data_IF_912382325048
#
_entry.id   IF_912382325048
#
_cell.length_a   1.000
_cell.length_b   1.000
_cell.length_c   1.000
_cell.angle_alpha   90.00
_cell.angle_beta   90.00
_cell.angle_gamma   90.00
#
_symmetry.space_group_name_H-M   'P 1'
#
loop_
_entity.id
_entity.type
_entity.pdbx_description
1 polymer ?
#
# COMPACT_ATOMS: atom_id res chain seq x y z
N UNK A 1 -24.60 -12.44 -54.39
CA UNK A 1 -25.41 -11.64 -55.63
C UNK A 1 -24.42 -12.18 -57.07
N UNK A 2 -25.41 -12.80 -57.81
CA UNK A 2 -25.37 -13.59 -58.83
C UNK A 2 -25.19 -12.90 -60.11
N UNK A 3 -24.38 -12.15 -60.62
CA UNK A 3 -24.21 -11.43 -61.67
C UNK A 3 -23.69 -12.29 -63.07
N UNK A 4 -24.53 -12.39 -64.07
CA UNK A 4 -23.84 -13.26 -65.71
C UNK A 4 -24.39 -12.54 -66.16
N UNK A 5 -23.25 -11.57 -67.15
CA UNK A 5 -23.42 -10.67 -67.93
C UNK A 5 -23.43 -10.83 -69.40
N UNK A 6 -23.36 -12.58 -69.78
CA UNK A 6 -23.14 -12.63 -71.75
C UNK A 6 -24.34 -13.96 -71.46
N UNK A 7 -24.49 -14.21 -72.46
CA UNK A 7 -25.59 -14.80 -73.36
C UNK A 7 -25.17 -16.64 -73.08
N UNK A 8 -26.06 -17.58 -72.65
CA UNK A 8 -25.76 -19.10 -71.88
C UNK A 8 -25.78 -19.88 -73.10
N UNK A 9 -25.97 -18.97 -74.51
CA UNK A 9 -25.94 -20.70 -75.86
C UNK A 9 -24.42 -21.14 -76.43
N UNK A 10 -23.32 -19.85 -76.07
CA UNK A 10 -22.12 -20.24 -76.71
C UNK A 10 -21.07 -20.36 -75.63
N UNK A 11 -21.28 -21.03 -74.58
CA UNK A 11 -19.78 -21.29 -73.49
C UNK A 11 -20.33 -22.78 -72.82
N UNK A 12 -19.21 -24.06 -73.24
CA UNK A 12 -18.66 -24.84 -72.93
C UNK A 12 -19.20 -25.28 -71.34
N UNK A 13 -17.96 -24.07 -70.25
CA UNK A 13 -18.05 -24.11 -69.07
C UNK A 13 -18.38 -22.48 -68.42
N UNK A 14 -19.43 -22.62 -67.63
CA UNK A 14 -19.61 -21.54 -67.01
C UNK A 14 -19.01 -21.79 -65.30
N UNK A 15 -18.37 -20.37 -65.02
CA UNK A 15 -17.49 -20.39 -63.52
C UNK A 15 -18.26 -19.45 -63.12
N UNK A 16 -18.93 -20.09 -62.35
CA UNK A 16 -20.00 -18.87 -61.03
C UNK A 16 -19.10 -18.97 -60.04
N UNK A 17 -18.14 -17.74 -59.73
CA UNK A 17 -17.45 -17.33 -58.42
C UNK A 17 -18.46 -16.92 -57.73
N UNK A 18 -19.23 -17.75 -56.50
CA UNK A 18 -19.65 -17.12 -55.21
C UNK A 18 -19.39 -17.26 -54.04
N UNK A 19 -19.14 -16.04 -53.41
CA UNK A 19 -18.29 -15.50 -52.21
C UNK A 19 -19.70 -15.66 -51.41
N UNK A 20 -19.29 -16.58 -50.46
CA UNK A 20 -20.18 -16.94 -49.33
C UNK A 20 -19.48 -15.69 -47.93
N UNK A 21 -20.76 -15.05 -47.72
CA UNK A 21 -20.28 -13.64 -46.72
C UNK A 21 -20.92 -14.59 -45.62
N UNK A 22 -19.82 -14.85 -44.36
CA UNK A 22 -20.35 -14.78 -43.30
C UNK A 22 -21.13 -14.46 -42.33
N UNK A 23 -22.27 -14.39 -41.88
CA UNK A 23 -23.43 -14.18 -41.30
C UNK A 23 -22.63 -13.28 -40.13
N UNK A 24 -22.98 -12.07 -40.01
CA UNK A 24 -22.90 -10.92 -38.92
C UNK A 24 -23.00 -11.65 -37.26
N UNK A 25 -22.20 -11.11 -36.58
CA UNK A 25 -22.85 -11.70 -34.98
C UNK A 25 -23.87 -11.12 -34.84
N UNK A 26 -24.46 -10.01 -35.36
CA UNK A 26 -26.35 -9.72 -34.88
C UNK A 26 -27.39 -10.61 -35.36
N UNK A 27 -26.72 -10.99 -36.77
CA UNK A 27 -27.73 -12.24 -37.39
C UNK A 27 -27.62 -13.40 -36.80
N UNK A 28 -26.43 -13.34 -36.52
CA UNK A 28 -26.41 -14.97 -35.71
C UNK A 28 -27.32 -14.93 -34.71
N UNK A 29 -27.45 -13.81 -33.58
CA UNK A 29 -28.33 -13.52 -32.92
C UNK A 29 -30.10 -13.45 -33.00
N UNK A 30 -30.04 -12.50 -33.47
CA UNK A 30 -31.47 -12.55 -34.24
C UNK A 30 -31.81 -13.92 -34.95
N UNK A 31 -31.52 -14.16 -36.02
CA UNK A 31 -31.65 -16.08 -36.08
C UNK A 31 -32.25 -16.89 -35.44
N UNK A 32 -31.10 -17.14 -34.40
CA UNK A 32 -31.26 -17.59 -33.18
C UNK A 32 -32.47 -17.40 -32.07
N UNK A 33 -33.06 -16.14 -32.17
CA UNK A 33 -33.92 -15.87 -31.23
C UNK A 33 -35.34 -15.75 -32.23
N UNK A 34 -35.24 -15.89 -33.46
CA UNK A 34 -36.34 -16.11 -34.43
C UNK A 34 -36.91 -17.40 -34.51
N UNK A 35 -35.87 -18.72 -34.13
CA UNK A 35 -35.84 -20.04 -34.42
C UNK A 35 -36.49 -20.23 -32.54
N UNK A 36 -35.85 -19.48 -31.37
CA UNK A 36 -36.51 -20.41 -30.43
C UNK A 36 -37.57 -19.43 -30.44
N UNK A 37 -38.13 -18.33 -30.50
CA UNK A 37 -39.86 -18.13 -31.27
C UNK A 37 -40.49 -18.41 -31.68
N UNK A 38 -40.43 -19.21 -32.76
CA UNK A 38 -40.89 -20.25 -33.72
C UNK A 38 -41.19 -21.67 -32.72
N UNK A 39 -39.80 -21.93 -32.14
CA UNK A 39 -40.10 -23.46 -31.35
C UNK A 39 -40.96 -23.07 -29.99
N UNK A 40 -40.92 -22.32 -29.19
CA UNK A 40 -42.20 -21.74 -28.44
C UNK A 40 -43.26 -21.80 -28.77
N UNK A 41 -43.58 -21.30 -30.11
CA UNK A 41 -44.48 -20.61 -30.76
C UNK A 41 -45.26 -19.62 -30.41
N UNK A 42 -44.60 -18.57 -30.34
CA UNK A 42 -44.93 -17.16 -30.05
C UNK A 42 -45.16 -16.29 -31.07
N UNK A 43 -44.88 -17.22 -32.20
CA UNK A 43 -45.39 -16.07 -33.60
C UNK A 43 -46.81 -16.18 -33.68
N UNK A 44 -47.35 -17.09 -33.70
CA UNK A 44 -49.21 -16.67 -33.25
C UNK A 44 -49.05 -16.03 -32.74
N UNK A 45 -49.03 -15.35 -31.48
CA UNK A 45 -49.25 -14.44 -30.64
C UNK A 45 -48.37 -13.08 -30.79
N UNK A 46 -47.17 -12.84 -31.67
CA UNK A 46 -46.46 -11.45 -31.39
C UNK A 46 -45.94 -11.48 -33.26
N UNK A 47 -46.60 -12.53 -34.02
CA UNK A 47 -46.41 -12.31 -35.67
C UNK A 47 -44.92 -12.52 -35.50
N UNK A 48 -44.29 -11.69 -36.95
CA UNK A 48 -43.13 -11.14 -37.25
C UNK A 48 -41.96 -10.36 -36.04
N UNK A 49 -42.78 -9.68 -34.96
CA UNK A 49 -41.75 -9.39 -33.96
C UNK A 49 -41.22 -10.51 -32.91
N UNK A 50 -41.98 -11.58 -33.08
CA UNK A 50 -41.61 -12.58 -31.89
C UNK A 50 -40.27 -12.66 -31.25
N UNK A 51 -39.21 -13.02 -32.16
CA UNK A 51 -37.75 -13.38 -32.01
C UNK A 51 -37.41 -11.76 -31.16
N UNK A 52 -37.61 -10.57 -31.81
CA UNK A 52 -37.05 -9.54 -31.41
C UNK A 52 -37.52 -9.16 -30.00
N UNK A 53 -38.69 -9.14 -29.94
CA UNK A 53 -39.61 -9.35 -28.67
C UNK A 53 -38.54 -9.93 -27.37
N UNK A 54 -38.98 -11.34 -28.12
CA UNK A 54 -38.37 -12.66 -26.73
C UNK A 54 -36.85 -12.07 -26.52
N UNK A 55 -35.58 -11.39 -27.43
CA UNK A 55 -34.53 -11.19 -27.82
C UNK A 55 -34.56 -9.83 -26.49
N UNK A 56 -35.06 -8.70 -26.52
CA UNK A 56 -35.54 -7.17 -25.33
C UNK A 56 -35.78 -8.01 -24.22
N UNK A 57 -37.40 -8.96 -24.18
CA UNK A 57 -37.04 -9.61 -22.92
C UNK A 57 -36.01 -10.49 -22.25
N UNK A 58 -34.86 -11.01 -22.85
CA UNK A 58 -33.42 -11.51 -22.21
C UNK A 58 -32.74 -10.26 -21.86
N UNK A 59 -32.70 -9.43 -22.49
CA UNK A 59 -31.94 -8.51 -22.64
C UNK A 59 -32.08 -7.73 -21.07
N UNK A 60 -33.99 -6.92 -20.96
CA UNK A 60 -34.17 -6.79 -19.74
C UNK A 60 -34.02 -7.69 -18.17
N UNK A 61 -33.79 -8.98 -18.73
CA UNK A 61 -33.45 -10.26 -17.42
C UNK A 61 -32.07 -9.87 -17.11
N UNK A 62 -31.21 -9.75 -18.07
CA UNK A 62 -30.04 -10.05 -17.54
C UNK A 62 -30.07 -8.38 -17.39
N UNK A 63 -30.27 -7.21 -17.62
CA UNK A 63 -30.29 -6.37 -17.06
C UNK A 63 -30.69 -6.22 -14.96
N UNK A 64 -31.84 -6.68 -14.99
CA UNK A 64 -32.46 -7.26 -13.83
C UNK A 64 -31.36 -7.70 -12.87
N UNK A 65 -31.07 -8.84 -13.33
CA UNK A 65 -29.93 -9.70 -12.92
C UNK A 65 -28.18 -8.50 -12.23
N UNK A 66 -27.92 -8.03 -13.43
CA UNK A 66 -26.80 -7.56 -13.25
C UNK A 66 -27.13 -6.47 -12.09
N UNK A 67 -28.50 -5.47 -12.22
CA UNK A 67 -28.84 -4.25 -10.79
C UNK A 67 -28.48 -5.16 -9.45
N UNK A 68 -29.38 -6.71 -9.62
CA UNK A 68 -29.61 -7.76 -8.35
C UNK A 68 -27.85 -7.67 -8.07
N UNK A 69 -27.12 -8.16 -8.43
CA UNK A 69 -25.92 -8.94 -8.15
C UNK A 69 -24.89 -7.59 -8.10
N UNK A 70 -25.27 -6.39 -8.93
CA UNK A 70 -24.65 -5.27 -7.94
C UNK A 70 -25.20 -4.79 -6.80
N UNK A 71 -26.31 -4.83 -6.47
CA UNK A 71 -26.63 -4.72 -5.02
C UNK A 71 -26.60 -5.29 -3.47
N UNK A 72 -26.33 -6.89 -4.30
CA UNK A 72 -25.52 -7.84 -3.61
C UNK A 72 -24.03 -7.63 -3.29
N UNK A 73 -23.51 -7.21 -4.42
CA UNK A 73 -22.00 -6.90 -3.90
C UNK A 73 -21.49 -5.51 -3.55
N UNK A 74 -22.42 -4.52 -3.48
CA UNK A 74 -22.23 -3.21 -3.14
C UNK A 74 -22.52 -3.22 -1.51
N UNK A 75 -23.00 -4.14 -0.72
CA UNK A 75 -23.36 -4.07 0.68
C UNK A 75 -22.91 -4.34 1.34
N UNK A 76 -22.57 -3.19 2.55
CA UNK A 76 -21.51 -3.31 3.03
C UNK A 76 -21.96 -3.80 4.75
N UNK A 77 -21.21 -4.67 5.63
CA UNK A 77 -21.12 -5.26 6.34
C UNK A 77 -20.38 -5.04 7.65
N UNK A 78 -19.97 -3.96 7.79
CA UNK A 78 -19.11 -3.40 8.86
C UNK A 78 -19.15 -1.53 8.36
N UNK A 79 -19.01 -0.61 8.98
CA UNK A 79 -19.14 0.69 8.92
C UNK A 79 -17.71 0.90 10.00
N UNK A 80 -16.84 1.29 9.96
CA UNK A 80 -15.75 1.88 10.41
C UNK A 80 -15.79 3.94 10.16
N UNK A 81 -16.14 4.41 11.46
CA UNK A 81 -15.69 6.06 11.76
C UNK A 81 -14.45 6.55 12.77
N UNK A 82 -14.04 6.97 12.16
CA UNK A 82 -13.27 7.75 12.82
C UNK A 82 -12.57 9.27 12.24
N UNK A 83 -13.47 10.12 13.28
CA UNK A 83 -13.33 11.87 13.21
C UNK A 83 -11.85 12.34 12.99
N UNK A 84 -11.17 11.63 14.27
CA UNK A 84 -9.25 12.47 14.15
C UNK A 84 -8.52 11.21 13.39
N UNK A 85 -8.26 11.41 12.28
CA UNK A 85 -7.45 9.93 11.18
C UNK A 85 -5.85 10.14 11.55
N UNK A 86 -5.29 11.61 12.21
CA UNK A 86 -4.44 12.44 11.75
C UNK A 86 -4.00 12.00 13.64
N UNK A 87 -2.46 11.67 14.20
CA UNK A 87 -1.71 12.26 15.51
C UNK A 87 -0.59 12.27 15.99
N UNK A 88 0.01 13.24 16.34
CA UNK A 88 1.22 13.10 16.58
C UNK A 88 1.30 12.57 17.99
N UNK A 89 2.48 11.82 18.23
CA UNK A 89 2.81 10.95 19.02
C UNK A 89 4.02 11.26 19.37
N UNK A 90 3.94 11.98 21.21
CA UNK A 90 5.32 11.68 21.79
C UNK A 90 6.25 10.64 22.19
N UNK A 91 7.29 10.96 22.08
CA UNK A 91 8.02 9.43 22.50
C UNK A 91 7.57 8.82 23.63
N UNK A 92 7.76 7.54 23.63
CA UNK A 92 7.15 6.99 24.67
C UNK A 92 6.31 7.04 25.83
N UNK A 93 5.28 8.01 25.29
CA UNK A 93 3.51 8.07 25.35
C UNK A 93 3.04 7.62 23.89
N UNK A 94 1.53 7.37 24.76
CA UNK A 94 0.09 6.48 24.00
C UNK A 94 -0.61 7.51 23.35
N UNK A 95 -0.71 8.30 22.10
CA UNK A 95 -1.53 8.36 21.09
C UNK A 95 -2.78 7.80 21.29
N UNK A 96 -3.71 7.92 20.98
CA UNK A 96 -5.24 7.27 21.09
C UNK A 96 -6.47 7.50 20.38
N UNK A 97 -6.16 7.05 19.25
CA UNK A 97 -7.76 6.69 17.95
C UNK A 97 -8.77 6.05 18.92
N UNK A 98 -10.14 6.99 18.80
CA UNK A 98 -11.38 6.59 18.86
C UNK A 98 -11.58 5.86 17.91
N UNK A 99 -12.96 4.63 17.50
CA UNK A 99 -12.78 4.26 16.25
C UNK A 99 -13.94 3.59 16.42
N UNK A 100 -15.03 4.38 15.73
CA UNK A 100 -16.65 3.70 16.19
C UNK A 100 -16.94 2.83 14.98
N UNK A 101 -16.86 1.21 15.40
CA UNK A 101 -17.80 0.10 14.34
C UNK A 101 -18.90 0.17 14.21
N UNK A 102 -19.66 0.26 13.52
CA UNK A 102 -21.28 -0.40 13.36
C UNK A 102 -21.83 -1.05 12.55
N UNK A 103 -22.51 -2.22 13.00
CA UNK A 103 -23.41 -3.05 12.22
C UNK A 103 -24.48 -2.64 11.45
N UNK A 104 -24.25 -2.11 10.30
CA UNK A 104 -25.39 -1.85 9.32
C UNK A 104 -26.34 -2.99 8.75
N UNK A 105 -26.51 -4.21 9.39
CA UNK A 105 -26.85 -5.01 8.96
C UNK A 105 -28.16 -5.11 9.74
N UNK A 106 -29.38 -5.94 9.57
CA UNK A 106 -30.49 -6.41 9.79
C UNK A 106 -30.03 -7.63 10.80
N UNK A 107 -28.93 -8.01 11.31
CA UNK A 107 -28.43 -9.63 11.89
C UNK A 107 -27.20 -9.07 12.77
N UNK A 108 -27.85 -10.05 13.76
CA UNK A 108 -26.50 -9.96 15.15
C UNK A 108 -25.11 -10.66 13.75
N UNK A 109 -24.03 -9.42 14.33
CA UNK A 109 -22.48 -9.73 13.79
C UNK A 109 -21.55 -10.09 14.54
N UNK A 110 -20.66 -10.57 14.42
CA UNK A 110 -19.05 -11.17 15.52
C UNK A 110 -18.19 -10.21 14.28
N UNK A 111 -17.59 -9.44 15.13
CA UNK A 111 -16.39 -9.01 13.99
C UNK A 111 -14.68 -9.25 14.61
N UNK A 112 -14.36 -9.77 14.03
CA UNK A 112 -12.67 -9.73 14.21
C UNK A 112 -12.08 -8.54 13.86
N UNK A 113 -11.22 -7.94 14.44
CA UNK A 113 -10.64 -6.74 14.41
C UNK A 113 -8.93 -6.89 14.44
N UNK A 114 -8.63 -6.18 13.25
CA UNK A 114 -7.28 -6.97 13.16
C UNK A 114 -6.23 -5.24 12.89
N UNK A 115 -5.28 -4.95 12.88
CA UNK A 115 -3.89 -4.21 12.20
C UNK A 115 -2.79 -4.73 11.22
N UNK A 116 -2.01 -3.91 10.85
CA UNK A 116 -0.89 -4.18 10.29
C UNK A 116 0.09 -3.92 10.91
N UNK A 117 0.18 -4.15 12.12
CA UNK A 117 1.12 -4.43 13.29
C UNK A 117 2.79 -5.17 12.80
N UNK A 118 2.37 -5.81 11.95
CA UNK A 118 4.09 -6.72 11.40
C UNK A 118 4.42 -5.89 10.43
N UNK A 119 3.60 -4.54 9.39
CA UNK A 119 4.23 -3.90 8.62
C UNK A 119 4.37 -2.42 8.71
N UNK A 120 4.36 -2.30 10.00
CA UNK A 120 4.79 -0.71 10.33
C UNK A 120 6.08 -0.27 10.56
N UNK A 121 6.72 1.07 10.29
CA UNK A 121 8.02 1.32 10.74
C UNK A 121 8.51 1.03 11.20
N UNK A 122 9.97 1.25 11.80
CA UNK A 122 10.70 0.21 12.90
C UNK A 122 10.82 1.82 14.09
N UNK A 123 10.22 1.20 14.74
CA UNK A 123 10.27 2.22 16.28
C UNK A 123 8.59 2.92 16.08
N UNK A 124 7.82 2.26 15.59
CA UNK A 124 6.08 2.43 15.39
C UNK A 124 5.66 0.73 16.31
N UNK A 125 4.68 0.91 17.13
CA UNK A 125 3.67 -0.02 17.86
C UNK A 125 2.21 0.38 17.94
N UNK A 126 1.64 -0.64 17.93
CA UNK A 126 -0.06 -0.23 18.23
C UNK A 126 -0.39 -1.63 19.24
N UNK A 127 -1.70 -1.06 20.02
CA UNK A 127 -2.96 -2.01 20.24
C UNK A 127 -4.22 -1.67 20.59
N UNK A 128 -5.02 -2.93 20.25
CA UNK A 128 -6.09 -2.96 20.29
C UNK A 128 -7.01 -2.88 21.77
N UNK A 129 -7.98 -2.27 21.84
CA UNK A 129 -8.98 -2.29 23.06
C UNK A 129 -9.22 -4.04 23.26
N UNK A 130 -9.71 -4.30 22.41
CA UNK A 130 -10.06 -5.43 21.99
C UNK A 130 -10.05 -6.37 20.04
N UNK A 131 -9.97 -7.43 20.14
CA UNK A 131 -9.58 -7.72 19.10
C UNK A 131 -11.07 -8.79 18.43
N UNK A 132 -12.34 -9.00 19.23
CA UNK A 132 -13.41 -9.11 19.02
C UNK A 132 -14.24 -8.52 19.60
N UNK A 133 -15.45 -8.16 18.62
CA UNK A 133 -16.46 -7.62 19.12
C UNK A 133 -18.01 -8.15 18.49
N UNK A 134 -19.13 -8.07 19.45
CA UNK A 134 -20.42 -8.81 18.42
C UNK A 134 -21.10 -7.93 18.88
N UNK A 135 -22.00 -7.05 17.80
CA UNK A 135 -22.94 -5.95 17.51
C UNK A 135 -24.36 -6.35 16.97
N UNK A 136 -25.29 -6.01 17.65
CA UNK A 136 -26.24 -6.09 17.12
C UNK A 136 -26.77 -5.62 16.11
N UNK A 137 -27.87 -5.34 15.18
CA UNK A 137 -28.40 -4.66 14.60
C UNK A 137 -28.49 -3.02 14.73
N UNK A 138 -27.89 -2.23 13.89
CA UNK A 138 -27.65 -0.97 13.84
C UNK A 138 -26.83 -0.54 15.02
N UNK A 139 -26.20 -1.06 15.66
CA UNK A 139 -25.46 -1.04 16.56
C UNK A 139 -23.89 -0.75 16.95
N UNK A 140 -23.94 0.44 17.69
CA UNK A 140 -22.42 1.15 17.50
C UNK A 140 -21.50 0.61 19.01
N UNK A 141 -19.81 0.34 18.37
CA UNK A 141 -19.19 0.39 19.61
C UNK A 141 -18.24 0.86 19.23
N UNK A 142 -17.43 1.85 20.75
CA UNK A 142 -16.48 2.32 20.49
C UNK A 142 -14.69 1.54 20.67
N UNK A 143 -14.15 1.40 19.74
CA UNK A 143 -12.85 0.30 19.31
C UNK A 143 -11.77 1.83 19.92
N UNK A 144 -11.01 1.36 20.83
CA UNK A 144 -9.88 2.46 21.13
C UNK A 144 -8.40 1.90 20.43
N UNK A 145 -7.54 2.41 19.75
CA UNK A 145 -6.58 1.59 19.05
C UNK A 145 -5.44 3.01 19.97
N UNK A 146 -4.93 2.55 20.64
CA UNK A 146 -3.52 2.81 21.38
C UNK A 146 -1.59 2.52 20.17
N UNK A 147 -1.22 3.67 20.40
CA UNK A 147 -0.27 4.03 19.35
C UNK A 147 0.79 4.21 19.92
N UNK A 148 2.04 3.63 20.26
CA UNK A 148 3.19 4.41 20.60
C UNK A 148 4.54 4.51 19.54
N UNK A 149 5.44 5.40 20.00
CA UNK A 149 6.73 5.78 19.51
C UNK A 149 7.92 5.34 20.14
N UNK A 150 8.66 4.25 19.87
CA UNK A 150 10.21 4.42 20.51
C UNK A 150 11.15 5.26 20.21
N UNK A 151 11.78 5.42 20.64
CA UNK A 151 13.17 6.31 20.41
C UNK A 151 13.96 5.87 19.10
N UNK A 152 13.58 4.66 18.61
CA UNK A 152 13.66 3.74 16.82
C UNK A 152 13.69 4.72 16.17
N UNK A 153 12.23 5.50 15.89
CA UNK A 153 11.68 6.27 15.22
C UNK A 153 12.17 6.78 14.26
N UNK A 154 12.16 6.65 12.59
CA UNK A 154 12.36 8.14 11.94
C UNK A 154 11.97 9.37 12.54
N UNK A 155 12.83 10.32 12.33
CA UNK A 155 12.20 11.79 13.03
C UNK A 155 11.43 12.01 11.77
N UNK A 156 11.69 11.70 10.72
CA UNK A 156 10.90 12.58 9.22
C UNK A 156 9.84 11.69 8.78
N UNK A 157 9.51 10.42 9.76
CA UNK A 157 8.89 9.56 9.03
C UNK A 157 7.97 9.35 9.66
N UNK A 158 6.67 8.81 9.47
CA UNK A 158 5.24 8.51 9.41
C UNK A 158 4.63 7.08 9.38
N UNK A 159 4.04 6.45 10.55
CA UNK A 159 3.09 5.28 10.70
C UNK A 159 2.10 5.29 9.53
N UNK A 160 1.82 4.49 9.02
CA UNK A 160 -0.06 3.99 8.18
C UNK A 160 -0.23 2.91 8.96
N UNK A 161 -1.34 2.58 9.88
CA UNK A 161 -2.00 2.25 10.60
C UNK A 161 -3.38 1.91 9.90
N UNK A 162 -3.37 0.85 9.28
CA UNK A 162 -4.75 -0.02 9.43
C UNK A 162 -5.88 -0.87 9.84
N UNK A 163 -6.62 -0.38 10.26
CA UNK A 163 -7.26 -1.08 11.04
C UNK A 163 -8.11 -1.44 10.36
N UNK A 164 -8.61 -3.19 10.28
CA UNK A 164 -9.49 -3.91 9.40
C UNK A 164 -10.42 -4.96 10.27
N UNK A 165 -12.04 -4.81 9.67
CA UNK A 165 -13.31 -5.54 10.92
C UNK A 165 -13.09 -6.42 9.34
N UNK A 166 -13.16 -7.79 10.23
CA UNK A 166 -14.17 -8.86 9.29
C UNK A 166 -15.03 -9.82 10.29
N UNK A 167 -16.29 -9.69 9.44
CA UNK A 167 -17.87 -10.05 9.73
C UNK A 167 -17.42 -11.37 9.75
N UNK A 168 -18.20 -12.59 10.93
CA UNK A 168 -16.98 -13.67 11.38
C UNK A 168 -18.35 -14.49 10.44
N UNK A 169 -19.65 -14.30 10.13
CA UNK A 169 -20.79 -14.47 9.24
C UNK A 169 -21.09 -14.47 7.91
N UNK A 170 -20.41 -12.91 7.38
CA UNK A 170 -20.35 -12.29 6.34
C UNK A 170 -18.68 -12.07 6.05
N UNK A 171 -17.84 -12.34 5.24
CA UNK A 171 -16.18 -12.26 5.10
C UNK A 171 -15.52 -11.28 4.19
N UNK A 172 -16.93 -10.07 4.56
CA UNK A 172 -16.10 -8.94 3.75
C UNK A 172 -15.82 -8.00 4.49
N UNK A 173 -14.48 -8.25 4.15
CA UNK A 173 -13.96 -6.59 5.25
C UNK A 173 -14.05 -5.45 5.22
N UNK A 174 -14.10 -4.89 6.20
CA UNK A 174 -14.02 -3.77 6.13
C UNK A 174 -12.59 -2.54 6.39
N UNK A 175 -11.84 -2.09 6.04
CA UNK A 175 -10.81 -1.44 6.68
C UNK A 175 -10.85 0.29 6.26
N UNK A 176 -9.91 1.03 7.52
CA UNK A 176 -9.76 2.55 7.93
C UNK A 176 -8.24 2.66 7.84
N UNK A 177 -7.63 3.78 7.11
CA UNK A 177 -6.26 4.03 7.68
C UNK A 177 -5.89 5.08 8.61
N UNK A 178 -5.26 4.78 9.30
CA UNK A 178 -4.58 6.26 10.41
C UNK A 178 -3.48 6.52 9.81
N UNK A 179 -3.13 8.21 10.68
CA UNK A 179 -1.84 8.14 10.16
C UNK A 179 -1.44 8.49 11.98
N UNK A 180 -0.21 8.44 12.00
CA UNK A 180 0.89 8.83 13.50
C UNK A 180 1.78 9.23 12.68
N UNK A 181 2.40 10.45 13.21
CA UNK A 181 3.64 11.46 12.99
C UNK A 181 4.38 11.34 14.26
N UNK A 182 5.51 11.06 14.73
CA UNK A 182 6.29 11.33 16.27
C UNK A 182 6.58 12.68 16.09
N UNK A 183 6.55 13.25 17.65
CA UNK A 183 6.03 14.89 17.83
C UNK A 183 7.78 15.43 18.37
N UNK A 184 8.02 15.87 17.16
CA UNK A 184 9.50 16.87 18.22
C UNK A 184 10.96 15.26 18.57
N UNK A 185 10.46 14.60 17.60
CA UNK A 185 11.83 13.77 17.28
C UNK A 185 13.26 14.51 16.20
N UNK A 186 14.00 14.42 16.78
CA UNK A 186 15.23 15.01 16.52
C UNK A 186 16.61 14.26 16.66
N UNK A 187 17.49 14.27 15.95
CA UNK A 187 18.97 13.82 16.21
C UNK A 187 19.93 14.79 15.87
N UNK A 188 20.57 15.08 17.01
CA UNK A 188 21.98 16.27 17.36
C UNK A 188 23.14 14.96 17.23
N UNK A 189 23.71 15.17 16.72
CA UNK A 189 25.53 14.68 16.77
C UNK A 189 26.24 15.75 17.08
N UNK A 190 27.55 15.35 18.04
CA UNK A 190 28.15 16.31 18.18
C UNK A 190 29.36 15.88 18.51
N UNK A 191 30.73 16.16 18.16
CA UNK A 191 31.61 15.19 18.16
C UNK A 191 32.52 16.02 19.56
N UNK A 192 33.11 15.52 20.40
CA UNK A 192 33.95 15.53 21.73
C UNK A 192 34.65 14.78 21.88
N UNK A 193 36.15 14.97 22.77
CA UNK A 193 36.94 14.66 23.16
C UNK A 193 38.30 14.00 21.92
N UNK A 194 38.34 15.02 20.67
CA UNK A 194 39.62 14.66 20.25
C UNK A 194 40.66 14.89 20.16
N UNK A 195 41.56 13.79 20.52
CA UNK A 195 43.02 13.00 20.37
C UNK A 195 43.38 12.55 19.11
N UNK A 196 45.30 12.47 19.13
CA UNK A 196 45.79 12.10 18.63
C UNK A 196 46.99 11.54 19.26
N UNK A 197 47.02 9.65 18.67
CA UNK A 197 48.44 9.11 19.18
C UNK A 197 48.97 8.36 18.36
N UNK A 198 50.50 8.61 18.36
CA UNK A 198 51.55 9.45 18.98
C UNK A 198 51.09 10.98 18.78
N UNK A 199 51.68 11.72 19.86
CA UNK A 199 51.71 13.29 19.36
C UNK A 199 52.56 13.35 18.76
N UNK A 200 53.94 12.72 18.56
CA UNK A 200 55.21 13.49 18.00
C UNK A 200 54.91 12.33 17.20
N UNK A 201 55.26 12.54 15.62
CA UNK A 201 55.53 11.51 14.78
C UNK A 201 56.35 12.29 13.47
N UNK A 202 56.94 11.19 12.43
CA UNK A 202 57.14 11.86 11.06
C UNK A 202 56.48 11.10 10.20
N UNK A 203 56.49 11.66 8.64
CA UNK A 203 56.18 11.05 7.76
C UNK A 203 56.41 9.60 7.56
N UNK A 204 55.27 9.19 7.21
CA UNK A 204 54.92 7.42 7.20
C UNK A 204 54.33 6.86 8.46
N UNK A 205 54.42 7.20 9.22
CA UNK A 205 53.70 7.09 10.83
C UNK A 205 52.72 6.31 10.49
N UNK A 206 51.96 5.38 11.55
CA UNK A 206 50.36 5.16 11.94
C UNK A 206 50.49 6.25 12.77
N UNK A 207 49.38 6.56 12.79
CA UNK A 207 48.37 7.88 14.15
C UNK A 207 47.26 7.53 14.28
N UNK A 208 46.72 7.45 15.53
CA UNK A 208 45.53 6.81 15.86
C UNK A 208 44.87 8.19 16.27
N UNK A 209 43.70 8.40 15.68
CA UNK A 209 42.97 9.85 16.10
C UNK A 209 41.71 9.12 16.95
N UNK A 210 41.49 9.45 18.03
CA UNK A 210 40.24 9.22 19.03
C UNK A 210 39.59 9.90 19.29
N UNK A 211 38.50 10.13 19.29
CA UNK A 211 37.19 10.49 19.32
C UNK A 211 36.14 10.33 19.81
N UNK A 212 35.24 11.39 20.38
CA UNK A 212 33.55 10.35 20.73
C UNK A 212 32.55 11.63 19.87
N UNK A 213 31.95 10.40 19.46
CA UNK A 213 30.43 10.93 18.77
C UNK A 213 29.01 10.94 20.13
N UNK A 214 28.63 12.01 20.32
CA UNK A 214 27.67 12.40 21.19
C UNK A 214 26.24 12.39 20.30
N UNK A 215 25.08 11.86 20.75
CA UNK A 215 23.88 11.99 20.14
C UNK A 215 22.93 12.87 21.43
N UNK A 216 23.05 14.31 21.07
CA UNK A 216 21.94 15.31 21.99
C UNK A 216 20.62 14.84 22.09
N UNK A 217 20.72 14.18 20.74
CA UNK A 217 18.83 14.27 20.16
C UNK A 217 18.17 13.29 21.39
N UNK A 218 16.70 12.98 20.78
CA UNK A 218 15.82 11.97 21.76
C UNK A 218 15.13 11.26 20.77
N UNK A 219 16.30 10.82 19.57
CA UNK A 219 15.42 9.58 19.00
C UNK A 219 17.08 8.91 18.27
N UNK A 220 16.85 7.78 18.37
CA UNK A 220 18.64 6.89 17.47
C UNK A 220 19.19 7.71 16.23
N UNK A 221 20.29 8.02 16.37
CA UNK A 221 21.10 8.13 15.28
C UNK A 221 21.15 7.00 14.95
N UNK A 222 20.60 6.35 13.54
CA UNK A 222 21.37 5.43 12.69
C UNK A 222 21.75 5.82 11.66
N UNK A 223 22.87 4.60 11.01
CA UNK A 223 23.21 4.91 9.54
C UNK A 223 24.48 5.77 9.88
N UNK A 224 25.01 6.66 11.16
CA UNK A 224 26.22 7.78 10.95
C UNK A 224 27.25 6.75 10.71
N UNK A 225 28.18 7.70 10.06
CA UNK A 225 29.20 7.62 8.90
C UNK A 225 29.62 8.91 9.94
N UNK A 226 31.25 8.30 9.93
CA UNK A 226 32.36 9.22 10.46
C UNK A 226 33.80 9.38 9.70
N UNK A 227 33.74 10.24 9.15
CA UNK A 227 35.13 10.51 8.10
C UNK A 227 36.18 11.28 8.66
N UNK A 228 37.41 10.64 8.39
CA UNK A 228 38.42 11.27 8.42
C UNK A 228 39.31 11.95 7.19
N UNK A 229 39.42 13.01 7.12
CA UNK A 229 40.30 13.68 6.04
C UNK A 229 41.82 14.33 6.34
N UNK A 230 42.79 13.73 5.88
CA UNK A 230 44.57 14.68 6.05
C UNK A 230 44.11 15.79 4.83
N UNK A 231 44.73 16.76 4.88
CA UNK A 231 45.32 18.35 4.18
C UNK A 231 43.88 17.69 2.85
N UNK A 232 42.95 17.71 3.08
CA UNK A 232 41.47 17.94 2.49
C UNK A 232 41.25 16.39 1.37
N UNK A 233 42.73 14.96 1.59
CA UNK A 233 42.17 13.49 1.20
C UNK A 233 41.41 13.23 2.35
N UNK A 234 40.54 11.86 1.88
CA UNK A 234 40.04 11.23 3.13
C UNK A 234 40.86 9.88 3.31
N UNK A 235 41.00 9.38 4.31
CA UNK A 235 41.97 8.86 4.76
C UNK A 235 40.99 7.28 5.15
N UNK A 236 40.21 7.67 5.88
CA UNK A 236 39.68 6.37 6.50
C UNK A 236 38.35 6.77 6.72
N UNK A 237 37.27 5.89 7.62
CA UNK A 237 35.75 6.47 7.73
C UNK A 237 35.43 5.19 8.72
N UNK A 238 34.32 5.51 9.43
CA UNK A 238 33.57 3.94 10.16
C UNK A 238 32.02 4.41 9.91
N UNK A 239 31.10 3.44 9.64
CA UNK A 239 30.19 3.51 8.87
C UNK A 239 29.11 2.49 9.61
N UNK A 240 27.85 2.86 9.31
CA UNK A 240 26.82 2.21 10.27
C UNK A 240 26.68 1.92 11.62
N UNK A 241 27.21 3.29 12.23
CA UNK A 241 27.06 3.68 13.38
C UNK A 241 25.66 3.66 13.73
N UNK A 242 25.16 2.92 15.07
CA UNK A 242 24.02 3.41 15.77
C UNK A 242 24.06 4.08 17.36
N UNK A 243 23.94 5.21 17.26
CA UNK A 243 24.08 5.67 18.73
C UNK A 243 22.70 6.21 19.24
N UNK A 244 22.37 5.50 20.18
CA UNK A 244 20.90 6.03 21.01
C UNK A 244 21.45 7.26 21.54
N UNK A 245 19.69 7.85 21.60
CA UNK A 245 19.36 9.06 22.24
C UNK A 245 20.29 9.20 23.72
N UNK A 246 20.92 10.48 23.70
CA UNK A 246 21.68 11.12 25.05
C UNK A 246 23.34 9.93 25.21
N UNK A 247 23.26 8.93 24.13
CA UNK A 247 24.41 8.42 24.26
C UNK A 247 25.69 8.66 22.86
N UNK A 248 26.61 7.84 23.50
CA UNK A 248 27.59 8.35 22.44
C UNK A 248 28.23 7.20 22.04
N UNK A 249 29.00 7.11 20.98
CA UNK A 249 30.05 6.37 20.75
C UNK A 249 31.60 6.74 20.55
N UNK A 250 32.71 6.05 21.11
CA UNK A 250 34.02 6.22 20.80
C UNK A 250 34.71 5.34 19.34
N UNK A 251 35.39 6.35 19.21
CA UNK A 251 35.65 6.08 17.24
C UNK A 251 37.20 5.88 17.71
N UNK A 252 38.25 5.24 16.71
CA UNK A 252 39.79 5.02 16.80
C UNK A 252 39.82 4.97 15.08
N UNK A 253 40.31 6.01 14.80
CA UNK A 253 40.35 5.70 12.76
C UNK A 253 41.93 6.17 12.84
N UNK A 254 42.73 5.08 12.44
CA UNK A 254 43.77 5.35 11.99
C UNK A 254 44.38 5.66 10.95
N UNK A 255 45.00 6.54 10.47
CA UNK A 255 45.71 7.21 9.27
C UNK A 255 47.41 7.72 9.32
N UNK A 256 47.71 7.84 7.99
CA UNK A 256 49.26 7.73 7.79
C UNK A 256 49.74 9.00 7.54
N UNK A 257 50.42 9.35 8.43
CA UNK A 257 51.10 10.85 8.35
C UNK A 257 52.01 11.50 6.79
N UNK A 258 51.45 12.20 6.44
CA UNK A 258 51.90 12.83 5.53
C UNK A 258 53.59 13.84 5.51
N UNK A 259 54.00 14.02 4.49
CA UNK A 259 55.20 15.02 4.69
C UNK A 259 54.79 15.93 5.18
N UNK A 260 55.49 17.24 6.06
CA UNK A 260 55.29 18.32 6.00
C UNK A 260 54.03 18.33 7.46
N UNK A 261 52.89 19.58 6.95
CA UNK A 261 51.75 19.76 8.21
C UNK A 261 50.44 18.96 7.55
N UNK A 262 50.02 18.24 8.54
CA UNK A 262 49.23 17.35 8.71
C UNK A 262 47.64 18.18 8.99
N UNK A 263 46.81 18.34 8.27
CA UNK A 263 45.42 19.88 8.13
C UNK A 263 44.39 18.27 8.67
N UNK A 264 44.26 17.77 10.03
CA UNK A 264 43.15 16.79 10.14
C UNK A 264 41.50 17.35 9.86
N UNK A 265 40.57 17.35 9.32
CA UNK A 265 39.09 17.09 9.30
C UNK A 265 38.69 16.24 9.71
N UNK A 266 37.43 15.60 10.67
CA UNK A 266 37.03 14.82 10.92
C UNK A 266 35.30 15.57 10.79
N UNK A 267 34.44 15.15 10.03
CA UNK A 267 33.17 14.94 9.81
C UNK A 267 31.91 13.94 9.95
N UNK A 268 30.79 14.34 10.70
CA UNK A 268 29.55 13.05 10.91
C UNK A 268 28.64 13.47 9.99
N UNK A 269 28.13 12.28 9.06
CA UNK A 269 26.93 12.39 8.27
C UNK A 269 26.00 11.62 8.67
N UNK A 270 25.34 11.16 7.92
CA UNK A 270 24.02 10.22 8.20
C UNK A 270 23.23 9.47 6.82
#
# INVERSE_FOLDING_TARGET
TVSSGVDPTKQKKTAVVTTAVAPTIMQIITESFDSAAEWMGLNTVLSSAAGTVLLAIVVIVAVVIAILLLYLFTRKFALLICLDRIKEVELGKKARFDITLKNPTNQRLTYNILTNEDSLPEGWSVSLSEKEVKLDPDEEHKITLSVDASSDVDPDGYAEIKVTVIPKERPKPASISLLAMVKGARVDLRIANVFHWPKTFKAGDVITTKLAVHNKGNVTAKNVTVTLSVNGVEKNRVENLSIPPKGYADIRIPWVASPGENAVRISVGR
#
